data_IF_697317217634
#
_entry.id   IF_697317217634
#
_cell.length_a   1.000
_cell.length_b   1.000
_cell.length_c   1.000
_cell.angle_alpha   90.00
_cell.angle_beta   90.00
_cell.angle_gamma   90.00
#
_symmetry.space_group_name_H-M   'P 1'
#
loop_
_entity.id
_entity.type
_entity.pdbx_description
1 polymer ?
#
# COMPACT_ATOMS: atom_id res chain seq x y z
N UNK A 1 19.12 57.59 -9.01
CA UNK A 1 20.25 57.90 -8.34
C UNK A 1 20.83 56.68 -7.89
N UNK A 2 21.59 56.36 -8.99
CA UNK A 2 23.13 55.29 -8.00
C UNK A 2 23.51 55.69 -7.17
N UNK A 3 23.83 55.05 -6.03
CA UNK A 3 24.97 55.26 -4.90
C UNK A 3 26.29 53.67 -5.17
N UNK A 4 26.81 53.69 -5.54
CA UNK A 4 27.88 52.56 -5.60
C UNK A 4 28.87 52.55 -4.28
N UNK A 5 29.07 51.10 -3.94
CA UNK A 5 30.52 50.76 -3.81
C UNK A 5 31.44 51.94 -2.95
N UNK A 6 32.04 50.52 -1.29
CA UNK A 6 33.08 51.41 -0.93
C UNK A 6 33.59 49.41 -0.58
N UNK A 7 34.55 49.19 -1.35
CA UNK A 7 35.46 48.25 -0.87
C UNK A 7 36.78 48.84 -0.73
N UNK A 8 37.85 48.31 0.01
CA UNK A 8 38.85 48.09 -0.08
C UNK A 8 39.78 47.49 1.43
N UNK A 9 39.86 46.34 1.33
CA UNK A 9 40.94 45.36 1.33
C UNK A 9 42.11 45.82 1.71
N UNK A 10 42.97 44.94 2.60
CA UNK A 10 44.20 43.98 2.65
C UNK A 10 44.65 43.05 3.42
N UNK A 11 44.85 42.27 3.22
CA UNK A 11 45.46 40.93 4.51
C UNK A 11 45.38 39.89 4.15
N UNK A 12 46.31 39.40 3.05
CA UNK A 12 46.04 37.77 2.38
C UNK A 12 47.80 37.74 3.13
N UNK A 13 47.78 36.50 3.63
CA UNK A 13 48.86 35.11 3.94
C UNK A 13 47.98 34.06 4.43
N UNK A 14 48.09 32.84 4.12
CA UNK A 14 48.13 31.96 3.46
C UNK A 14 48.24 30.46 4.30
N UNK A 15 47.91 29.58 3.13
CA UNK A 15 47.86 28.16 3.24
C UNK A 15 47.45 27.65 4.30
N UNK A 16 46.21 26.12 3.47
CA UNK A 16 45.66 24.93 3.93
C UNK A 16 44.65 24.39 4.22
N UNK A 17 44.46 24.25 2.00
CA UNK A 17 43.43 23.50 1.64
C UNK A 17 43.54 22.07 2.72
N UNK A 18 41.94 21.84 2.77
CA UNK A 18 41.53 20.25 3.91
C UNK A 18 40.56 20.67 3.89
N UNK A 19 39.13 21.57 3.37
CA UNK A 19 37.55 21.27 3.63
C UNK A 19 37.18 20.04 3.34
N UNK A 20 37.40 18.66 3.80
CA UNK A 20 36.70 17.60 3.67
C UNK A 20 35.23 17.52 3.80
N UNK A 21 34.40 18.30 2.97
CA UNK A 21 32.93 18.15 3.20
C UNK A 21 32.56 16.58 3.51
N UNK A 22 32.44 16.46 5.07
CA UNK A 22 31.80 15.51 5.54
C UNK A 22 29.94 15.81 4.73
N UNK A 23 29.70 14.83 4.23
CA UNK A 23 29.09 15.12 3.44
C UNK A 23 27.28 15.05 4.39
N UNK A 24 26.80 16.08 4.53
CA UNK A 24 25.97 16.64 5.24
C UNK A 24 24.46 15.40 4.90
N UNK A 25 24.56 14.99 4.16
CA UNK A 25 23.00 13.93 3.68
C UNK A 25 22.90 13.09 4.23
N UNK A 26 24.66 12.29 5.03
CA UNK A 26 24.54 11.22 5.68
C UNK A 26 24.48 10.97 7.59
N UNK A 27 24.18 12.19 7.61
CA UNK A 27 23.80 12.80 9.00
C UNK A 27 22.22 12.98 9.05
N UNK A 28 21.77 13.39 8.24
CA UNK A 28 20.32 13.22 7.74
C UNK A 28 19.54 11.63 8.22
N UNK A 29 20.11 10.90 6.87
CA UNK A 29 19.64 9.28 7.22
C UNK A 29 20.10 8.99 8.36
N UNK A 30 20.52 9.49 9.43
CA UNK A 30 20.86 9.15 11.08
C UNK A 30 19.35 8.98 11.45
N UNK A 31 18.50 9.19 11.37
CA UNK A 31 16.78 9.31 12.04
C UNK A 31 16.38 8.35 11.43
N UNK A 32 16.51 7.66 10.31
CA UNK A 32 15.38 6.65 9.28
C UNK A 32 16.46 5.27 9.88
N UNK A 33 16.03 4.60 10.77
CA UNK A 33 17.24 3.63 11.25
C UNK A 33 17.41 2.63 9.90
N UNK A 34 16.43 2.99 9.04
CA UNK A 34 16.31 2.05 7.84
C UNK A 34 18.24 1.95 6.85
N UNK A 35 18.65 0.89 6.83
CA UNK A 35 19.52 0.62 6.36
C UNK A 35 19.49 1.35 4.77
N UNK A 36 20.50 1.11 3.67
CA UNK A 36 20.38 2.06 2.35
C UNK A 36 19.73 1.00 1.50
N UNK A 37 19.10 1.41 0.79
CA UNK A 37 18.26 0.10 -0.31
C UNK A 37 19.15 -0.86 -0.68
N UNK A 38 19.36 -2.29 -0.85
CA UNK A 38 19.95 -2.68 -1.78
C UNK A 38 20.18 -2.27 -3.03
N UNK A 39 21.74 -2.43 -3.71
CA UNK A 39 22.15 -2.31 -5.01
C UNK A 39 21.56 -3.59 -6.04
N UNK A 40 21.48 -2.66 -7.21
CA UNK A 40 21.04 -3.93 -8.13
C UNK A 40 19.63 -4.80 -8.20
N UNK A 41 18.72 -4.11 -7.20
CA UNK A 41 17.45 -4.65 -7.30
C UNK A 41 16.63 -5.17 -8.23
N UNK A 42 16.19 -6.33 -8.17
CA UNK A 42 15.63 -7.05 -9.53
C UNK A 42 13.88 -6.55 -9.53
N UNK A 43 13.69 -6.14 -11.14
CA UNK A 43 12.58 -6.02 -11.27
C UNK A 43 11.08 -6.68 -10.89
N UNK A 44 11.37 -7.28 -9.52
CA UNK A 44 10.19 -7.96 -8.54
C UNK A 44 10.47 -7.70 -7.66
N UNK A 45 9.27 -8.85 -6.89
CA UNK A 45 9.35 -8.76 -5.76
C UNK A 45 10.11 -9.48 -4.77
N UNK A 46 11.25 -8.38 -4.20
CA UNK A 46 12.37 -9.48 -3.35
C UNK A 46 12.23 -8.92 -2.18
N UNK A 47 13.19 -10.14 -1.34
CA UNK A 47 13.63 -9.45 0.12
C UNK A 47 14.15 -8.06 1.02
N UNK A 48 13.32 -7.60 1.63
CA UNK A 48 14.08 -6.02 1.85
C UNK A 48 15.28 -6.27 2.93
N UNK A 49 16.02 -4.99 3.16
CA UNK A 49 17.18 -5.02 3.79
C UNK A 49 16.89 -5.35 5.04
N UNK A 50 15.38 -4.94 5.84
CA UNK A 50 15.06 -5.07 7.30
C UNK A 50 13.71 -5.52 7.26
N UNK A 51 13.16 -5.91 8.79
CA UNK A 51 11.92 -5.95 8.96
C UNK A 51 12.15 -5.14 10.16
N UNK A 52 11.40 -4.07 10.61
CA UNK A 52 10.76 -3.68 11.69
C UNK A 52 9.44 -4.10 12.23
N UNK A 53 9.27 -4.61 13.94
CA UNK A 53 8.37 -4.44 14.32
C UNK A 53 7.00 -3.28 14.89
N UNK A 54 6.20 -3.15 15.04
CA UNK A 54 5.27 -1.94 15.47
C UNK A 54 4.74 -1.73 16.52
N UNK A 55 4.02 -1.04 17.12
CA UNK A 55 3.26 -0.93 18.40
C UNK A 55 1.89 -0.52 18.19
N UNK A 56 1.11 -0.70 18.81
CA UNK A 56 -0.14 -1.03 18.66
C UNK A 56 -0.76 0.29 19.39
N UNK A 57 -1.32 1.58 19.04
CA UNK A 57 -1.89 2.57 19.37
C UNK A 57 -3.09 2.11 19.65
N UNK A 58 -4.47 1.57 19.02
CA UNK A 58 -5.71 1.39 19.24
C UNK A 58 -6.27 0.66 18.24
N UNK A 59 -7.39 0.24 18.51
CA UNK A 59 -8.24 0.34 17.29
C UNK A 59 -9.66 1.22 17.92
N UNK A 60 -10.32 1.36 16.48
CA UNK A 60 -11.78 2.09 16.73
C UNK A 60 -12.88 1.36 15.79
N UNK A 61 -13.94 1.68 15.92
CA UNK A 61 -14.79 1.79 14.60
C UNK A 61 -14.87 2.67 14.02
N UNK A 62 -15.54 2.84 12.31
CA UNK A 62 -15.39 3.48 11.60
C UNK A 62 -16.36 3.08 10.50
N UNK A 63 -17.79 3.59 11.66
CA UNK A 63 -18.74 3.16 11.17
C UNK A 63 -19.14 2.22 11.27
N UNK A 64 -19.37 1.14 9.32
CA UNK A 64 -19.63 -0.75 9.63
C UNK A 64 -18.41 -1.23 9.83
N UNK A 65 -16.85 -0.19 9.68
CA UNK A 65 -15.79 -1.04 9.17
C UNK A 65 -15.54 -0.74 11.08
N UNK A 66 -13.83 -1.69 11.12
CA UNK A 66 -13.04 -1.59 11.78
C UNK A 66 -11.77 -1.15 11.42
N UNK A 67 -11.32 0.13 12.22
CA UNK A 67 -9.76 0.32 12.09
C UNK A 67 -8.93 0.30 13.21
N UNK A 68 -7.41 -0.48 12.93
CA UNK A 68 -6.36 -0.63 13.74
C UNK A 68 -5.52 0.50 13.63
N UNK A 69 -5.19 1.09 14.67
CA UNK A 69 -3.91 2.66 14.48
C UNK A 69 -2.66 1.95 15.15
N UNK A 70 -1.70 1.70 14.02
CA UNK A 70 -0.06 1.59 14.60
C UNK A 70 1.19 2.20 14.10
N UNK A 71 2.35 2.22 14.83
CA UNK A 71 2.91 3.06 14.46
C UNK A 71 4.72 2.52 14.36
N UNK A 72 5.69 3.17 13.80
CA UNK A 72 6.84 2.71 13.67
C UNK A 72 7.74 3.84 13.83
N UNK A 73 8.91 3.46 13.87
CA UNK A 73 10.15 4.68 13.00
C UNK A 73 9.82 5.29 11.75
N UNK A 74 10.13 6.82 10.92
CA UNK A 74 9.89 7.06 10.03
C UNK A 74 10.32 6.13 8.98
N UNK A 75 9.51 5.35 7.90
CA UNK A 75 10.12 4.97 7.00
C UNK A 75 9.98 5.64 5.75
N UNK A 76 11.25 4.96 4.79
CA UNK A 76 11.04 5.85 3.20
C UNK A 76 9.90 4.53 2.70
N UNK A 77 9.47 5.28 2.01
CA UNK A 77 8.37 4.69 0.85
C UNK A 77 8.48 5.14 -0.76
N UNK A 78 7.72 4.62 -2.03
CA UNK A 78 7.02 4.63 -3.10
C UNK A 78 6.43 4.71 -3.09
N UNK A 79 5.70 5.98 -3.82
CA UNK A 79 4.82 6.01 -4.58
C UNK A 79 4.21 5.92 -6.20
N UNK A 80 3.89 5.42 -6.81
CA UNK A 80 3.52 5.15 -8.15
C UNK A 80 2.79 6.39 -8.89
N UNK A 81 4.15 6.39 -10.20
CA UNK A 81 3.37 7.93 -11.06
C UNK A 81 3.94 7.56 -12.43
N UNK A 82 3.11 8.06 -13.77
CA UNK A 82 3.51 7.83 -14.63
C UNK A 82 4.51 9.40 -14.91
N UNK A 83 6.12 8.33 -15.56
CA UNK A 83 6.84 9.22 -16.21
C UNK A 83 7.09 8.71 -17.64
N UNK A 84 7.56 9.84 -18.89
CA UNK A 84 7.72 9.72 -19.53
C UNK A 84 7.02 8.40 -20.42
N UNK A 85 5.71 8.20 -20.18
CA UNK A 85 5.05 7.15 -20.68
C UNK A 85 4.77 5.63 -20.21
N UNK A 86 5.50 5.26 -19.10
CA UNK A 86 5.61 4.33 -18.13
C UNK A 86 5.11 4.45 -16.55
N UNK A 87 4.85 3.80 -16.39
CA UNK A 87 4.81 3.77 -14.91
C UNK A 87 6.35 3.59 -13.85
N UNK A 88 6.47 4.02 -13.05
CA UNK A 88 7.67 4.47 -12.21
C UNK A 88 7.28 4.39 -11.16
N UNK A 89 8.10 4.29 -9.90
CA UNK A 89 7.76 4.89 -8.61
C UNK A 89 8.75 5.80 -8.06
N UNK A 90 8.63 6.51 -7.28
CA UNK A 90 8.92 7.54 -6.83
C UNK A 90 9.42 7.47 -5.27
N UNK A 91 10.58 7.82 -4.36
CA UNK A 91 11.06 7.27 -3.28
C UNK A 91 10.70 8.81 -2.94
N UNK A 92 9.59 8.58 -1.52
CA UNK A 92 9.69 9.71 -0.35
C UNK A 92 10.13 9.67 0.58
N UNK A 93 11.43 10.30 1.20
CA UNK A 93 11.80 9.91 2.27
C UNK A 93 11.65 10.65 3.46
N UNK A 94 11.63 10.01 4.75
CA UNK A 94 11.40 10.49 5.99
C UNK A 94 12.53 11.53 6.25
N UNK A 95 11.98 12.29 7.07
CA UNK A 95 12.39 13.78 7.07
C UNK A 95 12.90 13.95 8.84
N UNK A 96 13.97 15.09 9.14
CA UNK A 96 13.95 15.20 10.42
C UNK A 96 13.07 15.83 11.31
N UNK A 97 11.90 15.89 10.83
CA UNK A 97 10.53 16.48 11.33
C UNK A 97 9.59 15.52 12.09
N UNK A 98 9.69 14.49 11.07
CA UNK A 98 9.03 13.06 11.01
C UNK A 98 9.27 12.13 12.40
N UNK A 99 8.13 12.20 13.24
CA UNK A 99 8.54 11.23 14.81
C UNK A 99 7.99 9.59 14.60
N UNK A 100 6.92 9.59 13.90
CA UNK A 100 6.73 8.25 13.12
C UNK A 100 5.91 8.03 12.52
N UNK A 101 6.37 6.85 11.58
CA UNK A 101 5.28 6.10 10.53
C UNK A 101 4.04 5.73 11.29
N UNK A 102 3.01 6.29 11.31
CA UNK A 102 1.47 6.15 11.11
C UNK A 102 1.18 5.38 10.05
N UNK A 103 0.47 4.01 10.93
CA UNK A 103 -0.43 3.19 10.05
C UNK A 103 -1.74 2.99 10.37
N UNK A 104 -2.38 2.70 9.45
CA UNK A 104 -4.03 2.21 9.25
C UNK A 104 -4.44 1.15 8.88
N UNK A 105 -4.59 0.27 9.31
CA UNK A 105 -5.58 -1.34 8.32
C UNK A 105 -7.02 -0.96 8.88
N UNK A 106 -7.52 -1.27 7.41
CA UNK A 106 -9.28 -0.83 7.65
C UNK A 106 -9.66 -1.91 7.02
N UNK A 107 -10.99 -2.92 7.85
CA UNK A 107 -11.43 -3.90 7.75
C UNK A 107 -12.91 -4.34 7.73
N UNK A 108 -13.40 -5.22 7.62
CA UNK A 108 -14.84 -5.47 7.68
C UNK A 108 -15.19 -6.49 9.26
N UNK A 109 -15.42 -6.34 10.08
CA UNK A 109 -15.28 -7.27 11.66
C UNK A 109 -15.63 -8.21 11.27
N UNK A 110 -16.55 -8.79 10.58
CA UNK A 110 -17.53 -9.87 10.68
C UNK A 110 -16.28 -10.75 10.29
N UNK A 111 -16.00 -10.42 8.73
CA UNK A 111 -15.50 -11.39 7.99
C UNK A 111 -13.93 -11.37 7.83
N UNK A 112 -13.21 -10.24 8.24
CA UNK A 112 -12.07 -9.73 8.61
C UNK A 112 -11.74 -9.55 6.96
N UNK A 113 -12.27 -9.26 6.35
CA UNK A 113 -11.98 -8.80 4.77
C UNK A 113 -11.09 -7.22 4.99
N UNK A 114 -10.41 -7.40 4.73
CA UNK A 114 -9.59 -5.76 4.26
C UNK A 114 -10.29 -4.98 3.23
N UNK A 115 -10.31 -4.17 3.45
CA UNK A 115 -11.54 -3.26 2.47
C UNK A 115 -10.43 -2.29 1.70
N UNK A 116 -10.01 -2.41 0.66
CA UNK A 116 -9.04 -1.49 -0.11
C UNK A 116 -9.61 -0.38 -1.03
N UNK A 117 -9.03 0.64 -0.97
CA UNK A 117 -9.42 1.59 -2.30
C UNK A 117 -10.73 2.62 -1.40
N UNK A 118 -10.00 3.09 -0.56
CA UNK A 118 -11.09 4.07 0.26
C UNK A 118 -10.04 5.31 0.33
N UNK A 119 -10.55 6.45 0.51
CA UNK A 119 -9.79 7.47 0.78
C UNK A 119 -9.55 7.53 2.20
N UNK A 120 -8.55 7.91 2.89
CA UNK A 120 -8.43 7.73 4.23
C UNK A 120 -7.67 9.26 4.92
N UNK A 121 -7.87 9.84 5.60
CA UNK A 121 -7.02 10.46 6.35
C UNK A 121 -7.13 10.55 7.98
N UNK A 122 -6.17 11.32 8.08
CA UNK A 122 -5.28 11.13 9.89
C UNK A 122 -5.46 12.51 10.35
N UNK A 123 -5.89 13.06 11.30
CA UNK A 123 -5.86 13.95 11.89
C UNK A 123 -5.06 13.90 13.27
N UNK A 124 -4.25 14.13 13.56
CA UNK A 124 -3.47 14.27 15.02
C UNK A 124 -3.77 15.66 16.26
N UNK A 125 -4.05 14.99 17.34
CA UNK A 125 -4.40 16.55 18.16
C UNK A 125 -4.01 15.98 19.50
N UNK A 126 -3.05 17.14 20.43
CA UNK A 126 -3.48 17.36 20.90
C UNK A 126 -3.59 18.36 22.39
N UNK A 127 -4.33 17.60 23.65
CA UNK A 127 -5.35 19.02 24.05
C UNK A 127 -5.98 19.79 23.43
N UNK A 128 -6.64 18.90 22.48
CA UNK A 128 -7.75 19.80 21.72
C UNK A 128 -6.81 20.21 20.43
N UNK A 129 -5.94 20.82 20.58
CA UNK A 129 -5.44 21.48 19.30
C UNK A 129 -4.72 20.78 18.10
N UNK A 130 -4.80 21.30 17.10
CA UNK A 130 -4.12 20.92 15.65
C UNK A 130 -3.01 20.39 15.93
N UNK A 131 -2.40 19.04 15.77
CA UNK A 131 -0.49 18.89 15.55
C UNK A 131 -0.20 18.49 14.16
N UNK A 132 -1.22 17.78 13.35
CA UNK A 132 -1.02 17.23 12.07
C UNK A 132 -2.25 17.06 11.67
N UNK A 133 -2.98 17.10 10.42
CA UNK A 133 -3.46 16.06 9.22
C UNK A 133 -3.14 15.83 8.02
N UNK A 134 -3.08 14.43 7.31
CA UNK A 134 -3.10 14.18 6.10
C UNK A 134 -3.97 13.35 5.46
N UNK A 135 -4.02 13.19 4.39
CA UNK A 135 -4.76 12.49 3.51
C UNK A 135 -3.71 11.36 3.38
N UNK A 136 -3.77 10.20 3.93
CA UNK A 136 -2.70 9.13 4.07
C UNK A 136 -2.32 8.28 2.62
N UNK A 137 -1.22 7.96 2.17
CA UNK A 137 -1.42 6.93 0.98
C UNK A 137 -1.84 5.68 1.57
N UNK A 138 -2.71 4.87 0.49
CA UNK A 138 -2.97 3.52 0.47
C UNK A 138 -1.20 2.61 -0.05
N UNK A 139 -1.22 2.08 0.68
CA UNK A 139 0.02 1.53 0.75
C UNK A 139 0.21 -0.51 0.91
N UNK A 140 0.88 -0.92 0.08
CA UNK A 140 0.89 -2.22 0.18
C UNK A 140 2.90 -2.59 0.73
N UNK A 141 3.02 -3.40 1.81
CA UNK A 141 4.04 -4.11 2.38
C UNK A 141 4.19 -5.68 2.58
N UNK A 142 5.12 -6.32 2.58
CA UNK A 142 5.09 -7.92 2.69
C UNK A 142 4.67 -8.21 4.03
N UNK A 143 5.06 -7.30 4.61
CA UNK A 143 4.71 -6.98 6.37
C UNK A 143 3.22 -7.18 6.91
N UNK A 144 2.72 -5.93 6.09
CA UNK A 144 1.34 -5.43 6.68
C UNK A 144 0.29 -5.62 5.87
N UNK A 145 0.59 -6.25 4.84
CA UNK A 145 -0.37 -6.40 3.37
C UNK A 145 -1.09 -4.51 3.08
N UNK A 146 -1.80 -4.29 2.72
CA UNK A 146 -2.67 -3.43 2.45
C UNK A 146 -2.99 -2.57 4.14
N UNK A 147 -2.82 -1.56 3.59
CA UNK A 147 -2.85 -0.53 4.67
C UNK A 147 -2.61 0.99 4.48
N UNK A 148 -2.79 2.01 4.85
CA UNK A 148 -2.63 3.06 4.61
C UNK A 148 -2.01 4.02 5.60
N UNK A 149 -0.66 5.07 5.27
CA UNK A 149 -0.05 5.25 5.99
C UNK A 149 0.78 6.79 5.46
N UNK A 150 1.33 7.28 6.46
CA UNK A 150 2.72 8.39 6.00
C UNK A 150 3.28 8.47 7.54
N UNK A 151 4.02 9.68 7.01
CA UNK A 151 4.97 10.33 8.66
C UNK A 151 4.57 10.77 8.81
N UNK A 152 4.51 11.53 10.42
CA UNK A 152 3.70 12.31 10.64
C UNK A 152 4.96 13.28 12.09
N UNK A 153 5.08 14.12 12.22
CA UNK A 153 5.04 14.99 13.17
C UNK A 153 4.80 14.88 14.56
N UNK A 154 5.27 15.21 15.59
CA UNK A 154 4.75 14.73 16.68
C UNK A 154 5.49 15.71 17.96
N UNK A 155 4.88 16.32 18.41
CA UNK A 155 5.68 17.29 19.66
C UNK A 155 6.02 16.24 21.13
N UNK A 156 6.54 15.53 20.73
CA UNK A 156 7.46 14.63 22.08
C UNK A 156 6.76 13.62 22.78
N UNK A 157 7.31 13.52 24.28
CA UNK A 157 6.08 12.31 24.58
C UNK A 157 4.92 13.19 25.22
N UNK A 158 3.97 12.06 25.21
CA UNK A 158 2.69 12.64 25.55
C UNK A 158 1.28 11.56 25.04
N UNK A 159 0.28 12.25 25.38
CA UNK A 159 -1.17 11.63 24.82
C UNK A 159 -1.66 12.29 23.47
N UNK A 160 -1.88 11.84 22.70
CA UNK A 160 -2.63 12.55 21.17
C UNK A 160 -3.77 11.67 20.91
N UNK A 161 -4.56 12.56 20.14
CA UNK A 161 -6.19 11.42 19.95
C UNK A 161 -5.53 11.98 18.49
N UNK A 162 -5.55 10.57 17.95
CA UNK A 162 -5.29 10.11 15.98
C UNK A 162 -7.07 9.93 15.82
N UNK A 163 -7.51 10.85 15.25
CA UNK A 163 -8.72 10.56 14.46
C UNK A 163 -8.68 9.94 13.07
N UNK A 164 -9.07 9.10 12.73
CA UNK A 164 -9.11 8.28 11.71
C UNK A 164 -10.28 8.88 10.61
N UNK A 165 -10.35 9.24 9.65
CA UNK A 165 -11.56 9.56 8.53
C UNK A 165 -11.50 8.48 7.43
N UNK A 166 -12.37 7.38 7.11
CA UNK A 166 -12.44 6.35 5.98
C UNK A 166 -13.39 7.19 5.50
N UNK A 167 -13.13 7.49 4.03
CA UNK A 167 -14.13 7.71 3.03
C UNK A 167 -15.01 6.41 2.42
N UNK A 168 -16.20 6.64 1.65
CA UNK A 168 -16.97 5.87 0.90
C UNK A 168 -15.87 4.83 -0.03
N UNK A 169 -16.21 3.76 0.02
CA UNK A 169 -15.82 2.11 -1.08
C UNK A 169 -16.10 2.84 -2.21
N UNK A 170 -14.70 3.08 -2.92
CA UNK A 170 -14.89 2.90 -4.81
C UNK A 170 -15.09 1.83 -5.03
N UNK A 171 -15.66 0.60 -4.80
CA UNK A 171 -15.99 -0.45 -5.49
C UNK A 171 -17.40 -1.08 -5.59
N UNK A 172 -17.66 -2.00 -6.47
CA UNK A 172 -19.00 -2.36 -6.66
C UNK A 172 -19.22 -3.27 -4.66
N UNK A 173 -20.49 -3.30 -4.29
CA UNK A 173 -20.46 -4.16 -3.42
C UNK A 173 -21.56 -5.03 -3.50
N UNK A 174 -21.01 -6.42 -3.08
CA UNK A 174 -22.22 -7.57 -3.51
C UNK A 174 -22.48 -8.44 -2.11
N UNK A 175 -23.35 -9.63 -2.11
CA UNK A 175 -23.95 -10.11 -1.16
C UNK A 175 -23.78 -9.28 0.20
N UNK A 176 -24.29 -9.71 1.21
CA UNK A 176 -23.98 -9.12 2.59
C UNK A 176 -23.54 -7.70 2.33
N UNK A 177 -22.81 -7.32 1.82
CA UNK A 177 -22.27 -6.19 1.62
C UNK A 177 -22.83 -4.95 0.43
N UNK A 178 -23.99 -5.43 -0.15
CA UNK A 178 -24.45 -3.94 -0.66
C UNK A 178 -25.08 -3.17 0.03
N UNK A 179 -24.84 -2.23 -0.24
CA UNK A 179 -25.35 -0.40 -0.12
C UNK A 179 -24.41 -0.35 1.41
N UNK A 180 -23.54 -1.04 1.69
CA UNK A 180 -22.66 -0.80 3.10
C UNK A 180 -21.50 -0.14 2.34
N UNK A 181 -20.43 0.80 3.73
CA UNK A 181 -19.82 1.40 3.38
C UNK A 181 -20.04 2.73 2.53
N UNK A 182 -20.75 3.00 1.79
CA UNK A 182 -20.96 4.09 1.03
C UNK A 182 -20.36 5.58 1.51
N UNK A 183 -20.99 5.72 2.59
CA UNK A 183 -20.57 6.82 3.28
C UNK A 183 -19.56 7.30 4.21
N UNK A 184 -18.97 8.05 4.35
CA UNK A 184 -17.98 8.20 5.24
C UNK A 184 -18.03 8.45 6.75
N UNK A 185 -16.97 7.77 7.18
CA UNK A 185 -16.94 7.30 8.90
C UNK A 185 -15.79 7.72 9.31
N UNK A 186 -16.48 8.43 10.95
CA UNK A 186 -14.38 8.78 11.51
C UNK A 186 -14.87 7.88 13.23
N UNK A 187 -13.29 8.06 12.83
CA UNK A 187 -13.17 7.11 14.60
C UNK A 187 -11.88 7.62 15.02
N UNK A 188 -11.78 7.56 16.58
CA UNK A 188 -10.34 8.32 17.22
C UNK A 188 -10.00 7.17 18.52
N UNK A 189 -9.13 7.10 18.36
CA UNK A 189 -7.71 6.09 19.18
C UNK A 189 -6.85 7.38 19.85
N UNK A 190 -6.71 6.72 21.04
CA UNK A 190 -5.87 7.11 21.86
C UNK A 190 -4.02 6.87 21.90
N UNK A 191 -3.56 7.96 21.26
CA UNK A 191 -1.93 6.88 21.30
C UNK A 191 -1.00 8.02 22.67
N UNK A 192 -0.73 6.93 23.29
CA UNK A 192 0.25 7.14 24.20
C UNK A 192 1.76 7.11 23.90
N UNK A 193 2.52 8.52 22.91
CA UNK A 193 3.48 8.45 22.74
C UNK A 193 4.53 8.44 23.42
N UNK A 194 5.70 7.36 23.53
CA UNK A 194 6.76 7.84 24.72
C UNK A 194 7.88 7.52 23.21
N UNK A 195 9.03 8.54 23.50
CA UNK A 195 9.98 8.19 22.84
C UNK A 195 11.03 6.35 22.82
N UNK A 196 10.83 6.06 24.54
CA UNK A 196 11.64 5.33 24.57
C UNK A 196 10.89 3.89 24.14
N UNK A 197 9.62 4.13 23.76
CA UNK A 197 8.98 2.64 23.55
C UNK A 197 8.84 3.06 22.22
N UNK A 198 9.09 3.86 21.12
CA UNK A 198 9.49 3.65 19.60
C UNK A 198 10.42 3.07 19.70
N UNK A 199 11.87 3.26 20.37
CA UNK A 199 13.16 3.06 20.51
C UNK A 199 13.30 1.27 21.12
N UNK A 200 12.18 0.85 21.47
CA UNK A 200 12.18 -0.41 21.80
C UNK A 200 11.73 -1.29 20.92
N UNK A 201 10.88 -0.55 19.90
CA UNK A 201 10.96 -1.68 18.58
C UNK A 201 12.10 -2.14 17.99
N UNK A 202 11.57 -3.75 17.71
CA UNK A 202 12.62 -3.93 17.58
C UNK A 202 12.54 -4.11 15.99
N UNK A 203 13.82 -4.83 15.06
CA UNK A 203 14.30 -4.22 13.71
C UNK A 203 15.34 -5.33 13.68
N UNK A 204 15.26 -5.80 12.75
CA UNK A 204 15.69 -7.54 12.28
C UNK A 204 16.60 -7.12 10.66
N UNK A 205 17.64 -7.00 10.78
CA UNK A 205 18.35 -7.11 9.94
C UNK A 205 18.10 -8.12 8.55
N UNK A 206 17.88 -8.18 7.44
CA UNK A 206 18.12 -9.72 6.50
C UNK A 206 18.99 -9.53 5.75
N UNK A 207 20.21 -9.17 6.18
CA UNK A 207 21.79 -8.81 5.39
C UNK A 207 22.20 -10.54 4.80
N UNK A 208 21.86 -11.27 5.28
CA UNK A 208 22.14 -12.82 4.32
C UNK A 208 21.24 -13.09 3.29
N UNK A 209 20.29 -12.36 3.01
CA UNK A 209 19.04 -12.97 2.10
C UNK A 209 18.37 -11.64 1.60
N UNK A 210 18.95 -10.08 1.68
CA UNK A 210 18.15 -8.87 1.10
C UNK A 210 18.46 -9.26 -0.05
N UNK A 211 17.58 -8.27 -1.01
CA UNK A 211 17.90 -8.46 -2.75
C UNK A 211 17.26 -9.99 -3.33
N UNK A 212 17.19 -11.00 -2.73
CA UNK A 212 16.93 -11.84 -3.05
C UNK A 212 15.52 -12.12 -3.39
N UNK A 213 15.26 -12.78 -4.77
CA UNK A 213 12.92 -12.83 -5.09
C UNK A 213 12.68 -13.69 -4.25
N UNK A 214 12.03 -13.17 -3.77
CA UNK A 214 11.21 -13.96 -2.47
C UNK A 214 10.37 -12.73 -1.63
N UNK A 215 9.27 -13.03 -0.43
CA UNK A 215 9.32 -12.14 0.10
C UNK A 215 9.43 -12.62 2.27
N UNK A 216 9.17 -11.70 2.63
CA UNK A 216 8.99 -12.26 4.08
C UNK A 216 7.49 -12.31 4.24
N UNK A 217 7.50 -13.20 5.28
CA UNK A 217 6.10 -13.32 5.38
C UNK A 217 5.31 -12.52 6.18
N UNK A 218 4.01 -12.08 6.19
CA UNK A 218 2.89 -11.20 6.83
C UNK A 218 3.51 -10.99 8.11
N UNK A 219 3.49 -9.98 9.40
CA UNK A 219 3.00 -9.96 10.31
C UNK A 219 1.98 -10.65 10.89
N UNK A 220 2.05 -11.28 11.69
CA UNK A 220 0.55 -12.00 12.07
C UNK A 220 0.27 -11.18 13.19
N UNK A 221 -0.78 -10.24 13.53
CA UNK A 221 -1.65 -9.68 14.44
C UNK A 221 -2.95 -10.75 14.37
N UNK A 222 -3.33 -11.00 16.15
CA UNK A 222 -3.91 -11.88 16.21
C UNK A 222 -5.28 -11.24 15.44
N UNK A 223 -5.68 -9.51 15.84
CA UNK A 223 -6.76 -9.52 15.23
C UNK A 223 -6.65 -8.29 14.16
N UNK A 224 -5.65 -8.21 13.17
CA UNK A 224 -5.28 -6.90 12.36
C UNK A 224 -5.55 -8.04 10.92
N UNK A 225 -6.04 -8.37 10.08
CA UNK A 225 -6.13 -8.47 8.79
C UNK A 225 -5.45 -8.15 7.99
N UNK A 226 -4.32 -8.72 6.91
CA UNK A 226 -3.40 -8.27 5.98
C UNK A 226 -4.15 -8.36 4.60
N UNK A 227 -4.96 -8.59 4.51
CA UNK A 227 -5.65 -8.66 3.38
C UNK A 227 -5.04 -9.68 1.85
N UNK A 228 -5.29 -10.85 2.44
CA UNK A 228 -4.76 -12.20 1.54
C UNK A 228 -6.26 -11.82 0.96
N UNK A 229 -5.92 -12.16 -0.15
CA UNK A 229 -6.66 -13.01 -1.07
C UNK A 229 -7.37 -14.58 -0.55
N UNK A 230 -8.40 -14.87 -1.25
CA UNK A 230 -8.68 -16.57 -1.19
C UNK A 230 -8.38 -17.40 -2.08
N UNK A 231 -7.98 -18.56 -1.60
CA UNK A 231 -6.12 -19.89 -2.57
C UNK A 231 -7.55 -19.66 -4.06
N UNK A 232 -8.48 -20.19 -3.76
CA UNK A 232 -9.49 -20.12 -4.82
C UNK A 232 -10.54 -19.40 -4.97
N UNK A 233 -11.05 -19.29 -6.45
CA UNK A 233 -12.09 -18.57 -6.70
C UNK A 233 -13.15 -19.60 -6.73
N UNK A 234 -14.52 -19.63 -6.04
CA UNK A 234 -15.45 -20.27 -6.40
C UNK A 234 -16.24 -20.63 -8.30
N UNK A 235 -16.69 -21.26 -8.62
CA UNK A 235 -17.25 -20.94 -10.14
C UNK A 235 -16.26 -21.70 -11.32
N UNK A 236 -16.67 -21.63 -12.38
CA UNK A 236 -16.02 -21.99 -13.59
C UNK A 236 -14.21 -21.49 -13.71
N UNK A 237 -13.64 -22.43 -13.17
CA UNK A 237 -12.13 -21.41 -13.31
C UNK A 237 -11.47 -21.37 -14.40
N UNK A 238 -11.45 -19.66 -14.97
CA UNK A 238 -10.43 -19.78 -16.37
C UNK A 238 -8.81 -19.56 -15.94
N UNK A 239 -8.32 -20.05 -15.33
CA UNK A 239 -6.83 -20.55 -14.73
C UNK A 239 -6.31 -19.49 -13.83
N UNK A 240 -4.98 -19.66 -14.25
CA UNK A 240 -3.80 -18.58 -13.99
C UNK A 240 -2.80 -18.21 -14.32
N UNK A 241 -2.67 -17.01 -14.58
CA UNK A 241 -1.31 -16.11 -15.20
C UNK A 241 -0.42 -15.08 -14.11
N UNK A 242 0.46 -15.13 -14.60
CA UNK A 242 1.61 -14.02 -13.85
C UNK A 242 1.84 -12.93 -15.30
N UNK A 243 1.83 -11.50 -14.71
CA UNK A 243 2.17 -10.25 -15.11
C UNK A 243 3.10 -9.48 -14.14
N UNK A 244 4.05 -8.96 -14.56
CA UNK A 244 5.06 -7.88 -13.51
C UNK A 244 5.17 -8.57 -12.26
N UNK A 245 5.55 -9.87 -12.01
CA UNK A 245 5.43 -10.22 -10.81
C UNK A 245 4.17 -10.80 -10.15
N UNK A 246 2.88 -10.01 -10.44
CA UNK A 246 1.61 -10.40 -9.80
C UNK A 246 1.27 -11.50 -10.60
N UNK A 247 0.60 -12.47 -9.28
CA UNK A 247 -0.44 -14.12 -9.89
C UNK A 247 -2.07 -13.34 -10.34
N UNK A 248 -2.62 -13.83 -10.84
CA UNK A 248 -3.84 -13.51 -11.97
C UNK A 248 -4.86 -14.95 -11.49
N UNK A 249 -6.05 -14.88 -11.03
CA UNK A 249 -7.00 -16.26 -10.81
C UNK A 249 -7.86 -15.43 -11.56
N UNK A 250 -8.52 -16.32 -12.91
CA UNK A 250 -9.74 -15.79 -13.31
C UNK A 250 -10.49 -17.04 -13.05
N UNK A 251 -11.86 -16.53 -12.68
CA UNK A 251 -13.17 -17.52 -12.65
C UNK A 251 -14.42 -16.64 -13.29
N UNK A 252 -15.70 -17.15 -13.63
CA UNK A 252 -16.73 -17.24 -13.88
C UNK A 252 -17.75 -18.24 -12.68
N UNK A 253 -18.22 -17.00 -12.12
CA UNK A 253 -19.92 -17.30 -11.10
C UNK A 253 -20.76 -17.28 -11.17
N UNK A 254 -21.65 -17.86 -11.18
CA UNK A 254 -23.22 -18.05 -11.05
C UNK A 254 -23.88 -17.61 -9.88
N UNK A 255 -24.19 -16.24 -9.25
CA UNK A 255 -24.92 -16.44 -8.10
C UNK A 255 -26.03 -15.13 -8.27
N UNK A 256 -27.01 -15.08 -7.41
CA UNK A 256 -27.94 -14.45 -7.51
C UNK A 256 -27.57 -12.75 -6.92
N UNK A 257 -26.42 -12.53 -5.95
CA UNK A 257 -25.92 -11.37 -5.84
C UNK A 257 -25.01 -10.82 -7.19
N UNK A 258 -25.09 -11.52 -7.95
CA UNK A 258 -24.36 -10.88 -9.11
C UNK A 258 -25.32 -10.41 -10.45
N UNK A 259 -26.66 -11.01 -10.03
CA UNK A 259 -27.88 -10.87 -10.84
C UNK A 259 -27.78 -12.00 -11.74
N UNK A 260 -28.72 -11.96 -12.90
CA UNK A 260 -28.91 -12.95 -13.73
C UNK A 260 -28.16 -13.59 -14.83
N UNK A 261 -26.83 -12.50 -15.14
CA UNK A 261 -26.11 -12.67 -15.83
C UNK A 261 -25.06 -13.81 -15.17
N UNK A 262 -24.23 -14.57 -15.87
CA UNK A 262 -23.01 -15.21 -15.06
C UNK A 262 -21.70 -13.41 -14.71
N UNK A 263 -21.00 -14.35 -14.14
CA UNK A 263 -20.30 -12.61 -13.38
C UNK A 263 -18.46 -13.38 -13.95
N UNK A 264 -17.44 -12.50 -14.40
CA UNK A 264 -16.59 -12.71 -14.56
C UNK A 264 -15.40 -12.13 -13.10
N UNK A 265 -14.80 -12.86 -12.53
CA UNK A 265 -13.84 -12.34 -11.56
C UNK A 265 -12.42 -12.72 -11.93
N UNK A 266 -11.77 -11.73 -11.37
CA UNK A 266 -10.03 -11.41 -11.32
C UNK A 266 -9.77 -11.27 -10.22
N UNK A 267 -9.11 -11.77 -9.65
CA UNK A 267 -8.03 -11.86 -7.90
C UNK A 267 -6.65 -11.24 -8.59
N UNK A 268 -6.36 -10.67 -8.71
CA UNK A 268 -4.91 -10.25 -8.97
C UNK A 268 -4.56 -10.27 -7.57
N UNK A 269 -3.17 -10.69 -7.10
CA UNK A 269 -2.23 -11.25 -5.62
C UNK A 269 -0.82 -10.74 -6.09
N UNK A 270 -0.33 -10.90 -4.48
CA UNK A 270 0.98 -10.85 -4.90
C UNK A 270 1.93 -12.03 -4.98
N UNK A 271 2.75 -12.60 -5.44
CA UNK A 271 3.20 -14.08 -5.97
C UNK A 271 4.00 -15.15 -4.30
N UNK A 272 3.99 -14.55 -3.44
CA UNK A 272 4.19 -14.97 -2.26
C UNK A 272 3.19 -15.04 -0.84
N UNK A 273 2.87 -14.17 -0.66
CA UNK A 273 1.89 -14.24 0.62
C UNK A 273 0.37 -13.83 -0.04
N UNK A 274 -0.14 -13.63 -1.07
CA UNK A 274 -1.34 -13.80 -1.65
C UNK A 274 -2.43 -12.50 -1.44
N UNK A 275 -1.41 -11.32 -1.17
CA UNK A 275 -2.63 -10.56 -0.73
C UNK A 275 -2.77 -9.59 -2.15
N UNK A 276 -3.89 -9.14 -1.60
CA UNK A 276 -4.66 -8.77 -2.75
C UNK A 276 -3.61 -7.49 -3.38
N UNK A 277 -3.99 -6.87 -4.71
CA UNK A 277 -3.92 -5.90 -5.33
C UNK A 277 -4.53 -4.68 -6.02
N UNK A 278 -4.79 -3.75 -5.19
CA UNK A 278 -6.07 -2.78 -5.70
C UNK A 278 -5.30 -1.14 -6.48
N UNK A 279 -6.41 -0.72 -6.73
CA UNK A 279 -6.09 0.51 -7.61
C UNK A 279 -5.49 -0.34 -9.34
N UNK A 280 -5.92 -0.95 -9.50
CA UNK A 280 -5.39 -1.25 -11.35
C UNK A 280 -6.64 -0.63 -12.00
N UNK A 281 -6.61 -0.76 -13.52
CA UNK A 281 -7.07 -0.71 -14.31
C UNK A 281 -7.86 -2.03 -15.42
N UNK A 282 -7.91 -2.77 -15.19
CA UNK A 282 -7.73 -4.14 -15.88
C UNK A 282 -9.44 -4.53 -17.43
N UNK A 283 -8.23 -4.91 -18.44
CA UNK A 283 -9.24 -5.20 -19.50
C UNK A 283 -9.68 -7.17 -19.87
N UNK A 284 -10.67 -7.69 -19.70
CA UNK A 284 -10.14 -8.97 -20.24
C UNK A 284 -10.92 -9.20 -21.64
N UNK A 285 -10.40 -10.07 -22.63
CA UNK A 285 -10.84 -11.08 -23.61
C UNK A 285 -10.92 -12.06 -23.36
N UNK A 286 -12.12 -13.14 -22.96
CA UNK A 286 -12.63 -13.99 -22.91
C UNK A 286 -13.25 -14.88 -24.30
N UNK A 287 -12.67 -15.96 -25.11
CA UNK A 287 -13.01 -16.61 -25.76
C UNK A 287 -14.22 -17.89 -25.07
N UNK A 288 -15.06 -18.05 -25.30
CA UNK A 288 -15.94 -19.21 -25.32
C UNK A 288 -17.03 -19.82 -26.34
N UNK A 289 -18.02 -20.36 -25.63
CA UNK A 289 -19.38 -20.22 -26.64
C UNK A 289 -19.76 -18.95 -26.79
N UNK A 290 -20.39 -17.83 -25.94
CA UNK A 290 -20.05 -16.54 -25.89
C UNK A 290 -19.18 -16.23 -25.62
N UNK A 291 -18.56 -14.88 -26.18
CA UNK A 291 -17.27 -14.14 -25.93
C UNK A 291 -17.63 -13.46 -24.93
N UNK A 292 -16.78 -12.40 -23.99
CA UNK A 292 -16.91 -11.35 -23.30
C UNK A 292 -15.30 -10.43 -23.70
N UNK A 293 -15.56 -9.25 -23.90
CA UNK A 293 -14.75 -8.03 -24.00
C UNK A 293 -15.18 -7.31 -23.36
N UNK A 294 -14.00 -6.63 -22.30
CA UNK A 294 -14.51 -5.30 -22.05
C UNK A 294 -13.74 -5.29 -20.21
N UNK A 295 -13.94 -4.30 -19.58
CA UNK A 295 -13.06 -3.21 -18.47
C UNK A 295 -13.82 -4.28 -17.25
N UNK A 296 -12.84 -4.70 -15.98
CA UNK A 296 -13.18 -5.25 -15.15
C UNK A 296 -13.26 -4.44 -13.66
N UNK A 297 -14.27 -3.86 -13.16
CA UNK A 297 -14.65 -3.15 -12.34
C UNK A 297 -14.11 -3.55 -10.73
N UNK A 298 -13.29 -2.72 -9.92
CA UNK A 298 -13.32 -3.11 -8.64
C UNK A 298 -14.76 -3.88 -7.90
N UNK A 299 -14.56 -4.93 -7.22
CA UNK A 299 -15.68 -5.04 -6.18
C UNK A 299 -14.98 -5.56 -5.00
N UNK A 300 -16.06 -5.66 -3.95
CA UNK A 300 -16.10 -6.16 -2.49
C UNK A 300 -17.02 -7.23 -2.53
N UNK A 301 -17.02 -8.54 -1.85
CA UNK A 301 -17.65 -10.09 -2.14
C UNK A 301 -17.38 -10.29 -0.82
N UNK A 302 -18.48 -10.79 0.31
CA UNK A 302 -17.53 -12.05 1.36
C UNK A 302 -17.13 -12.96 0.78
N UNK A 303 -17.57 -13.86 -0.38
CA UNK A 303 -16.72 -15.24 -0.57
C UNK A 303 -15.84 -14.96 -1.53
N UNK A 304 -15.83 -13.93 -2.40
CA UNK A 304 -14.61 -13.83 -3.28
C UNK A 304 -13.23 -12.36 -2.92
N UNK A 305 -13.81 -11.84 -2.01
CA UNK A 305 -12.78 -10.93 -1.25
C UNK A 305 -12.96 -9.62 -2.53
N UNK A 306 -11.77 -8.70 -2.06
CA UNK A 306 -11.54 -7.56 -3.01
C UNK A 306 -11.03 -8.57 -4.28
N UNK A 307 -11.41 -8.12 -5.55
CA UNK A 307 -11.66 -8.48 -6.73
C UNK A 307 -11.86 -7.28 -8.03
N UNK A 308 -11.54 -8.00 -9.22
CA UNK A 308 -12.05 -7.08 -10.76
C UNK A 308 -12.93 -8.09 -11.25
N UNK A 309 -13.98 -7.42 -11.58
CA UNK A 309 -15.16 -7.96 -12.55
C UNK A 309 -16.41 -7.44 -13.08
N UNK A 310 -16.97 -8.30 -13.89
CA UNK A 310 -17.90 -7.73 -15.13
C UNK A 310 -19.14 -9.06 -14.93
N UNK A 311 -20.22 -8.48 -15.37
CA UNK A 311 -21.24 -9.17 -15.85
C UNK A 311 -20.82 -10.03 -17.33
N UNK A 312 -21.18 -10.95 -17.80
CA UNK A 312 -20.46 -11.61 -19.20
C UNK A 312 -21.90 -12.19 -19.09
N UNK A 313 -23.02 -11.55 -20.24
CA UNK A 313 -24.45 -12.11 -20.65
C UNK A 313 -23.71 -13.72 -21.62
N UNK A 314 -24.64 -14.77 -21.01
CA UNK A 314 -24.22 -15.97 -21.73
C UNK A 314 -22.53 -16.67 -21.70
N UNK A 315 -22.03 -16.19 -21.03
CA UNK A 315 -20.65 -16.80 -20.62
C UNK A 315 -21.02 -18.25 -19.60
N UNK A 316 -20.64 -19.23 -19.99
CA UNK A 316 -21.07 -19.97 -19.49
C UNK A 316 -20.05 -21.12 -18.58
N UNK A 317 -19.00 -21.13 -19.90
CA UNK A 317 -17.10 -21.62 -19.51
C UNK A 317 -16.51 -20.54 -20.21
N UNK A 318 -15.21 -20.23 -20.11
CA UNK A 318 -14.14 -19.95 -21.07
C UNK A 318 -12.49 -20.82 -21.26
N UNK A 319 -12.45 -21.04 -22.82
CA UNK A 319 -10.89 -21.96 -23.20
C UNK A 319 -10.35 -21.03 -22.68
N UNK A 320 -9.87 -19.71 -22.90
CA UNK A 320 -9.11 -18.65 -23.04
C UNK A 320 -9.43 -17.80 -22.71
N UNK A 321 -8.95 -17.12 -21.55
CA UNK A 321 -8.95 -15.58 -20.97
C UNK A 321 -7.76 -14.64 -21.21
N UNK A 322 -7.76 -13.65 -22.25
CA UNK A 322 -6.45 -12.79 -21.89
C UNK A 322 -6.62 -11.68 -21.06
N UNK A 323 -5.86 -11.51 -20.01
CA UNK A 323 -5.94 -10.43 -19.47
C UNK A 323 -5.00 -8.86 -19.32
N UNK A 324 -5.39 -7.48 -20.17
CA UNK A 324 -4.59 -6.18 -20.17
C UNK A 324 -4.62 -5.55 -18.73
N UNK A 325 -3.53 -5.21 -18.85
CA UNK A 325 -3.49 -4.44 -17.40
C UNK A 325 -3.25 -3.09 -18.02
N UNK A 326 -3.99 -2.06 -18.07
CA UNK A 326 -3.94 -0.47 -18.85
C UNK A 326 -3.53 0.45 -17.64
N UNK A 327 -4.06 -0.25 -16.04
CA UNK A 327 -2.95 0.63 -15.20
C UNK A 327 -2.83 -0.24 -13.97
N UNK A 328 -1.33 -0.48 -13.62
CA UNK A 328 -0.65 -1.33 -12.28
C UNK A 328 -1.49 -0.60 -11.02
N UNK A 329 -1.45 -1.67 -9.85
CA UNK A 329 -1.98 -1.61 -8.80
C UNK A 329 -1.09 0.31 -8.17
N UNK A 330 -2.50 1.25 -8.28
CA UNK A 330 -1.95 2.58 -7.91
C UNK A 330 -2.17 2.64 -6.32
N UNK A 331 -0.56 1.79 -5.44
CA UNK A 331 -0.60 1.78 -4.07
C UNK A 331 0.62 2.35 -3.98
N UNK A 332 1.07 3.07 -2.94
CA UNK A 332 2.65 3.03 -2.33
C UNK A 332 3.04 1.66 -1.60
N UNK A 333 4.05 1.65 -2.29
CA UNK A 333 5.18 0.54 -1.80
C UNK A 333 6.12 0.67 -1.05
N UNK A 334 5.94 0.06 -0.08
CA UNK A 334 7.36 -0.43 0.80
C UNK A 334 8.32 -0.95 0.67
N UNK A 335 10.07 -1.33 0.94
CA UNK A 335 10.77 -1.74 0.35
C UNK A 335 10.74 -3.34 -0.25
N UNK A 336 11.24 -3.75 -0.95
CA UNK A 336 10.81 -5.24 -1.74
C UNK A 336 9.67 -5.27 -2.26
N UNK A 337 8.81 -4.20 -2.70
CA UNK A 337 7.86 -4.26 -4.08
C UNK A 337 7.74 -3.02 -4.72
N UNK A 338 8.53 -2.03 -4.29
CA UNK A 338 9.17 -0.71 -5.14
C UNK A 338 8.94 -1.20 -6.64
N UNK A 339 9.90 -2.60 -6.66
CA UNK A 339 10.80 -2.44 -8.31
C UNK A 339 9.29 -3.70 -9.04
N UNK A 340 8.52 -3.78 -8.07
CA UNK A 340 7.59 -5.11 -8.86
C UNK A 340 6.06 -4.01 -9.27
N UNK A 341 5.10 -4.63 -9.90
CA UNK A 341 4.01 -4.68 -10.40
C UNK A 341 4.41 -3.40 -11.19
N UNK A 342 5.17 -3.50 -12.13
CA UNK A 342 5.20 -1.83 -12.57
C UNK A 342 4.98 -1.93 -14.20
N UNK A 343 5.86 -2.46 -14.81
CA UNK A 343 5.41 -3.59 -16.46
C UNK A 343 4.88 -4.66 -16.63
N UNK A 344 3.51 -4.65 -16.61
CA UNK A 344 2.29 -5.82 -16.80
C UNK A 344 2.32 -5.97 -18.06
N UNK A 345 2.62 -6.49 -18.82
CA UNK A 345 2.20 -7.37 -20.28
C UNK A 345 0.99 -8.14 -20.09
N UNK A 346 0.07 -8.27 -21.40
CA UNK A 346 -0.86 -8.78 -21.28
C UNK A 346 -0.80 -10.39 -20.68
N UNK A 347 -1.50 -11.13 -20.24
CA UNK A 347 -1.34 -12.19 -19.94
C UNK A 347 -2.54 -13.28 -19.80
N UNK A 348 -2.06 -14.35 -21.02
CA UNK A 348 -3.11 -15.58 -20.72
C UNK A 348 -3.61 -16.41 -19.28
N UNK A 349 -4.34 -16.68 -19.58
CA UNK A 349 -4.94 -17.34 -18.22
C UNK A 349 -5.17 -18.88 -18.56
N UNK A 350 -4.52 -19.85 -17.78
CA UNK A 350 -4.75 -21.27 -18.40
C UNK A 350 -4.35 -21.93 -17.40
#
# INVERSE_FOLDING_TARGET
MDRRRFLSAAGAAGVGSLAGCIGVPDLLERRSREPPVVADRPAAVYVPTHVDSMEMAGTTAVGDLRAAVTYSYPHRFWVVERDDGAFVTKRVAATAEDSVHLMVSVWEPETGLVVPNTGLSVAIRREGELVSQEVVYPMLSQRMGVHYGANFPLDGDGTYEVEVSVGGLDANRFGSFAGRFADPATGTVALEFATRTLNDITSESLADRQGERGAVRPMEMATIPVGRAPETLPGASLGRGTSGDAAFLGSVVSADRFGDDPYVVVSPRTPHNGLVLPGMALEASIDGGASFDGPLGAGLDPELGFHYGAPAPGLADGETAELRVETPPQVARHEGYETAFLDMPTVTLA
#
